data_IF_917721017805
#
_entry.id   IF_917721017805
#
_cell.length_a   1.000
_cell.length_b   1.000
_cell.length_c   1.000
_cell.angle_alpha   90.00
_cell.angle_beta   90.00
_cell.angle_gamma   90.00
#
_symmetry.space_group_name_H-M   'P 1'
#
loop_
_entity.id
_entity.type
_entity.pdbx_description
1 polymer ?
#
# COMPACT_ATOMS: atom_id res chain seq x y z
N UNK A 1 -9.99 41.00 45.91
CA UNK A 1 -10.46 40.36 44.61
C UNK A 1 -10.06 41.61 43.93
N UNK A 2 -9.09 40.38 42.72
CA UNK A 2 -8.76 41.12 41.75
C UNK A 2 -9.64 41.66 40.71
N UNK A 3 -9.53 43.02 40.50
CA UNK A 3 -10.32 43.37 39.56
C UNK A 3 -9.62 43.14 37.75
N UNK A 4 -10.50 42.23 36.93
CA UNK A 4 -10.24 41.61 35.99
C UNK A 4 -10.60 42.62 34.99
N UNK A 5 -9.26 43.21 34.64
CA UNK A 5 -9.69 44.31 33.64
C UNK A 5 -9.99 44.44 31.63
N UNK A 6 -10.64 45.10 31.47
CA UNK A 6 -10.50 44.99 29.95
C UNK A 6 -9.64 44.26 29.28
N UNK A 7 -8.38 44.71 29.76
CA UNK A 7 -7.31 44.35 28.87
C UNK A 7 -7.28 42.28 29.48
N UNK A 8 -7.22 42.16 30.28
CA UNK A 8 -7.30 40.88 30.77
C UNK A 8 -7.94 39.82 29.87
N UNK A 9 -9.15 40.20 29.99
CA UNK A 9 -10.49 39.56 28.73
C UNK A 9 -9.90 39.71 27.34
N UNK A 10 -9.50 40.92 27.31
CA UNK A 10 -9.18 40.53 25.98
C UNK A 10 -7.88 39.91 25.57
N UNK A 11 -6.82 39.36 26.13
CA UNK A 11 -5.79 38.81 26.12
C UNK A 11 -6.33 36.99 26.61
N UNK A 12 -7.25 37.13 27.27
CA UNK A 12 -8.22 35.57 27.40
C UNK A 12 -8.78 35.19 26.67
N UNK A 13 -9.46 36.06 25.78
CA UNK A 13 -10.07 35.96 24.29
C UNK A 13 -9.01 35.71 23.27
N UNK A 14 -7.79 35.98 23.03
CA UNK A 14 -7.13 35.87 22.52
C UNK A 14 -6.22 34.83 22.62
N UNK A 15 -5.90 34.46 23.95
CA UNK A 15 -5.55 32.78 24.58
C UNK A 15 -6.57 31.55 23.89
N UNK A 16 -8.15 31.51 24.04
CA UNK A 16 -8.77 30.97 23.85
C UNK A 16 -8.83 30.79 22.57
N UNK A 17 -9.02 31.83 21.84
CA UNK A 17 -8.89 31.88 20.51
C UNK A 17 -7.74 30.78 19.23
N UNK A 18 -6.55 31.03 20.19
CA UNK A 18 -5.59 30.42 19.33
C UNK A 18 -5.49 29.00 20.10
N UNK A 19 -5.67 28.94 21.44
CA UNK A 19 -6.06 27.25 21.71
C UNK A 19 -7.05 26.94 21.12
N UNK A 20 -8.04 27.26 20.41
CA UNK A 20 -9.26 26.58 19.83
C UNK A 20 -8.75 26.17 18.06
N UNK A 21 -7.96 27.32 17.54
CA UNK A 21 -7.41 27.23 16.28
C UNK A 21 -6.29 26.08 16.19
N UNK A 22 -5.70 25.86 17.56
CA UNK A 22 -4.58 24.75 17.44
C UNK A 22 -5.34 23.46 17.97
N UNK A 23 -6.07 23.47 18.56
CA UNK A 23 -7.03 22.37 18.84
C UNK A 23 -7.60 21.73 17.62
N UNK A 24 -8.29 22.92 16.45
CA UNK A 24 -8.81 22.51 15.11
C UNK A 24 -7.61 21.82 14.37
N UNK A 25 -6.59 22.63 14.38
CA UNK A 25 -5.21 22.06 13.68
C UNK A 25 -4.90 20.25 14.16
N UNK A 26 -5.00 20.17 15.27
CA UNK A 26 -4.55 18.59 15.86
C UNK A 26 -5.92 17.49 15.38
N UNK A 27 -6.94 18.41 15.54
CA UNK A 27 -8.11 17.17 15.12
C UNK A 27 -8.23 16.74 13.43
N UNK A 28 -7.63 18.12 12.60
CA UNK A 28 -7.49 17.95 11.60
C UNK A 28 -6.69 16.95 11.05
N UNK A 29 -5.39 17.10 11.86
CA UNK A 29 -4.26 16.42 11.46
C UNK A 29 -4.32 14.78 11.43
N UNK A 30 -5.07 14.54 13.30
CA UNK A 30 -5.43 13.45 13.54
C UNK A 30 -6.42 12.57 12.49
N UNK A 31 -7.74 13.30 11.78
CA UNK A 31 -8.62 12.83 11.17
C UNK A 31 -7.89 12.31 9.82
N UNK A 32 -6.75 13.41 9.04
CA UNK A 32 -6.26 13.46 8.05
C UNK A 32 -5.33 11.56 8.36
N UNK A 33 -4.75 11.91 8.84
CA UNK A 33 -3.96 10.17 8.82
C UNK A 33 -4.67 8.96 9.14
N UNK A 34 -6.21 9.09 9.70
CA UNK A 34 -6.88 8.21 9.78
C UNK A 34 -7.60 8.01 8.23
N UNK A 35 -7.62 9.35 7.29
CA UNK A 35 -8.21 8.99 6.25
C UNK A 35 -7.44 8.86 5.08
N UNK A 36 -6.22 8.71 5.38
CA UNK A 36 -4.55 8.34 4.56
C UNK A 36 -4.93 6.76 4.96
N UNK A 37 -4.79 6.55 5.95
CA UNK A 37 -4.57 5.10 6.34
C UNK A 37 -5.69 4.47 5.74
N UNK A 38 -6.96 4.89 6.05
CA UNK A 38 -8.11 3.95 5.23
C UNK A 38 -8.18 3.96 3.71
N UNK A 39 -7.78 4.84 2.92
CA UNK A 39 -7.13 5.02 1.52
C UNK A 39 -5.83 4.04 1.12
N UNK A 40 -5.00 3.57 2.11
CA UNK A 40 -3.80 3.07 1.73
C UNK A 40 -4.27 1.43 1.79
N UNK A 41 -5.22 1.16 3.14
CA UNK A 41 -5.86 -0.22 3.30
C UNK A 41 -7.06 -0.51 2.12
N UNK A 42 -7.93 0.38 1.99
CA UNK A 42 -8.51 0.25 0.66
C UNK A 42 -7.81 0.17 -0.77
N UNK A 43 -7.09 0.45 -0.96
CA UNK A 43 -6.24 0.72 -1.91
C UNK A 43 -5.50 -1.40 -2.10
N UNK A 44 -5.23 -1.71 -0.92
CA UNK A 44 -4.55 -2.88 -0.76
C UNK A 44 -5.96 -4.20 -0.83
N UNK A 45 -6.90 -3.92 -0.88
CA UNK A 45 -8.14 -4.23 -0.55
C UNK A 45 -8.88 -4.59 -2.12
N UNK A 46 -8.73 -3.42 -3.06
CA UNK A 46 -8.82 -3.29 -4.46
C UNK A 46 -8.20 -4.08 -5.43
N UNK A 47 -6.63 -4.35 -5.01
CA UNK A 47 -5.81 -4.93 -5.69
C UNK A 47 -5.44 -6.04 -5.29
N UNK A 48 -6.38 -7.07 -4.46
CA UNK A 48 -7.10 -8.64 -4.02
C UNK A 48 -5.93 -8.63 -2.71
N UNK A 49 -5.43 -7.91 -2.10
CA UNK A 49 -4.96 -8.49 -1.00
C UNK A 49 -5.59 -8.93 0.38
N UNK A 50 -6.71 -8.87 0.25
CA UNK A 50 -8.09 -9.18 1.37
C UNK A 50 -8.06 -10.50 1.68
N UNK A 51 -7.76 -11.43 2.42
CA UNK A 51 -8.63 -12.75 2.45
C UNK A 51 -10.00 -12.34 2.90
N UNK A 52 -10.57 -13.07 1.90
CA UNK A 52 -12.28 -13.33 1.53
C UNK A 52 -12.73 -14.19 2.26
N UNK A 53 -12.52 -15.28 2.79
CA UNK A 53 -12.66 -16.58 3.88
C UNK A 53 -11.93 -17.15 4.29
N UNK A 54 -12.05 -17.93 5.74
CA UNK A 54 -11.62 -18.51 6.69
C UNK A 54 -10.78 -19.71 5.90
N UNK A 55 -11.58 -20.23 4.93
CA UNK A 55 -10.70 -21.36 4.18
C UNK A 55 -9.12 -20.70 3.59
N UNK A 56 -9.63 -19.60 2.97
CA UNK A 56 -7.95 -18.99 2.48
C UNK A 56 -7.20 -18.51 3.32
N UNK A 57 -7.90 -18.13 4.33
CA UNK A 57 -6.42 -17.99 5.85
C UNK A 57 -6.08 -18.38 6.21
N UNK A 58 -6.92 -19.99 6.35
CA UNK A 58 -6.05 -20.88 6.65
C UNK A 58 -5.13 -21.63 5.62
N UNK A 59 -5.22 -21.55 4.81
CA UNK A 59 -4.52 -21.99 3.57
C UNK A 59 -2.81 -20.88 3.38
N UNK A 60 -3.46 -19.90 3.68
CA UNK A 60 -2.35 -18.77 3.69
C UNK A 60 -1.46 -19.13 5.12
N UNK A 61 -1.90 -18.98 6.16
CA UNK A 61 -1.29 -19.28 7.75
C UNK A 61 -0.49 -20.82 7.19
N UNK A 62 -0.57 -21.35 6.94
CA UNK A 62 -0.25 -23.12 6.68
C UNK A 62 0.47 -23.04 5.37
N UNK A 63 0.72 -21.85 4.34
CA UNK A 63 1.70 -21.64 3.42
C UNK A 63 3.07 -20.75 4.12
N UNK A 64 2.64 -19.70 5.12
CA UNK A 64 3.98 -19.17 5.56
C UNK A 64 4.59 -19.96 7.04
N UNK A 65 3.50 -20.95 7.76
CA UNK A 65 4.20 -22.18 8.29
C UNK A 65 5.09 -22.72 7.60
N UNK A 66 4.93 -23.34 6.11
CA UNK A 66 5.70 -24.08 5.60
C UNK A 66 6.79 -23.36 4.79
N UNK A 67 6.56 -22.12 4.47
CA UNK A 67 7.60 -21.48 4.19
C UNK A 67 8.54 -20.46 5.52
N UNK A 68 8.56 -20.91 6.78
CA UNK A 68 9.32 -20.70 7.71
C UNK A 68 9.36 -19.20 7.71
N UNK A 69 8.19 -18.61 7.42
CA UNK A 69 7.74 -16.72 7.87
C UNK A 69 7.65 -16.89 8.74
N UNK A 70 8.70 -15.37 9.28
CA UNK A 70 8.91 -15.06 10.82
C UNK A 70 7.37 -14.79 11.95
N UNK A 71 7.02 -14.97 12.94
CA UNK A 71 6.14 -14.64 13.70
C UNK A 71 5.65 -13.35 13.79
N UNK A 72 6.66 -12.24 13.57
CA UNK A 72 6.61 -11.16 12.99
C UNK A 72 6.09 -10.81 11.95
N UNK A 73 6.71 -11.11 10.75
CA UNK A 73 5.56 -10.78 9.49
C UNK A 73 4.38 -11.48 9.56
N UNK A 74 4.06 -12.85 10.15
CA UNK A 74 2.66 -13.07 10.18
C UNK A 74 1.93 -12.37 11.48
N UNK A 75 2.37 -11.94 11.66
CA UNK A 75 1.53 -10.56 12.78
C UNK A 75 1.17 -9.64 12.29
N UNK A 76 1.98 -8.95 11.55
CA UNK A 76 2.45 -7.91 10.29
C UNK A 76 1.06 -8.17 9.50
N UNK A 77 1.35 -8.98 8.63
CA UNK A 77 0.15 -9.49 7.78
C UNK A 77 -1.45 -9.59 8.61
N UNK A 78 -1.26 -10.31 9.08
CA UNK A 78 -2.97 -10.44 10.37
C UNK A 78 -3.21 -8.84 10.63
N UNK A 79 -2.43 -8.14 11.44
CA UNK A 79 -2.65 -6.56 11.28
C UNK A 79 -3.20 -6.17 10.38
N UNK A 80 -2.46 -5.68 8.87
CA UNK A 80 -3.37 -5.46 7.50
C UNK A 80 -4.38 -5.69 7.45
N UNK A 81 -4.79 -6.68 7.80
CA UNK A 81 -5.64 -7.50 7.00
C UNK A 81 -6.85 -6.98 8.17
N UNK A 82 -6.70 -7.25 9.30
CA UNK A 82 -7.98 -6.24 10.57
C UNK A 82 -8.19 -4.87 9.80
N UNK A 83 -6.87 -4.16 9.90
CA UNK A 83 -6.67 -2.89 9.54
C UNK A 83 -7.64 -2.60 8.31
N UNK A 84 -7.53 -3.57 6.73
CA UNK A 84 -8.42 -3.18 6.09
C UNK A 84 -10.36 -3.19 6.60
N UNK A 85 -10.64 -4.06 7.35
CA UNK A 85 -12.28 -4.07 7.72
C UNK A 85 -12.49 -2.88 8.50
N UNK A 86 -11.68 -2.47 9.90
CA UNK A 86 -11.37 -1.40 10.71
C UNK A 86 -11.79 0.16 10.00
N UNK A 87 -10.38 0.18 9.30
CA UNK A 87 -9.81 1.73 8.93
C UNK A 87 -10.37 1.21 7.04
N UNK A 88 -10.12 1.07 6.26
CA UNK A 88 -10.85 0.86 4.91
C UNK A 88 -12.84 0.60 4.83
N UNK A 89 -13.05 -0.29 5.71
CA UNK A 89 -14.72 -0.27 5.99
C UNK A 89 -15.17 0.19 6.74
N UNK A 90 -14.45 1.11 7.69
CA UNK A 90 -15.31 1.81 8.92
C UNK A 90 -15.75 0.96 9.78
N UNK A 91 -15.89 0.14 9.92
CA UNK A 91 -16.14 -1.27 10.96
C UNK A 91 -15.55 -1.34 12.12
N UNK A 92 -15.77 -0.26 13.35
CA UNK A 92 -15.52 -0.15 14.11
C UNK A 92 -16.27 -1.02 15.41
N UNK A 93 -16.66 -1.77 14.78
CA UNK A 93 -17.28 -2.83 15.75
C UNK A 93 -16.80 -4.23 16.21
N UNK A 94 -15.99 -4.00 14.62
CA UNK A 94 -14.54 -5.59 14.95
C UNK A 94 -13.16 -5.20 15.01
N UNK A 95 -12.99 -4.26 15.64
CA UNK A 95 -11.83 -3.68 15.94
C UNK A 95 -11.15 -4.24 16.94
N UNK A 96 -10.17 -4.72 17.49
CA UNK A 96 -9.27 -5.18 18.63
C UNK A 96 -7.84 -4.67 18.54
N UNK A 97 -7.25 -5.13 20.00
CA UNK A 97 -5.64 -4.40 19.75
C UNK A 97 -4.60 -5.12 19.12
N UNK A 98 -4.28 -4.39 18.38
CA UNK A 98 -3.07 -4.73 17.86
C UNK A 98 -1.71 -4.98 17.62
N UNK A 99 -1.23 -5.28 18.74
CA UNK A 99 -0.41 -4.71 19.36
C UNK A 99 -0.24 -5.83 20.50
N UNK A 100 0.68 -6.70 20.70
CA UNK A 100 1.53 -7.65 21.84
C UNK A 100 1.24 -6.72 22.98
N UNK A 101 0.69 -7.06 24.03
CA UNK A 101 1.01 -6.81 25.06
C UNK A 101 2.00 -7.34 25.98
N UNK A 102 2.43 -6.33 27.19
CA UNK A 102 3.71 -6.50 27.71
C UNK A 102 4.07 -8.29 28.22
N UNK A 103 3.13 -8.82 28.10
CA UNK A 103 3.20 -10.06 28.81
C UNK A 103 2.55 -11.27 27.26
N UNK A 104 2.76 -11.01 26.53
CA UNK A 104 1.96 -11.60 25.32
C UNK A 104 3.31 -11.89 24.46
N UNK A 105 3.76 -13.56 23.91
CA UNK A 105 4.31 -13.89 23.02
C UNK A 105 3.91 -13.24 21.87
N UNK A 106 4.96 -13.56 20.67
CA UNK A 106 4.66 -13.26 19.51
C UNK A 106 3.80 -14.32 18.83
N UNK A 107 4.15 -15.55 19.20
CA UNK A 107 2.68 -16.95 19.03
C UNK A 107 1.58 -16.05 19.45
N UNK A 108 1.56 -16.32 20.76
CA UNK A 108 -0.04 -15.61 21.31
C UNK A 108 -1.01 -14.60 20.63
N UNK A 109 0.31 -13.36 20.43
CA UNK A 109 -0.33 -12.53 19.32
C UNK A 109 -0.94 -13.31 18.29
N UNK A 110 -0.16 -14.01 17.36
CA UNK A 110 -0.87 -14.24 15.97
C UNK A 110 -1.92 -15.11 16.27
N UNK A 111 -1.68 -16.21 17.28
CA UNK A 111 -3.06 -16.96 18.04
C UNK A 111 -3.82 -15.73 17.96
N UNK A 112 -4.08 -14.99 18.60
CA UNK A 112 -5.01 -14.05 19.23
C UNK A 112 -6.05 -13.12 17.61
N UNK A 113 -5.13 -12.70 16.77
CA UNK A 113 -5.24 -12.13 15.75
C UNK A 113 -6.02 -12.63 14.75
N UNK A 114 -5.20 -14.07 14.50
CA UNK A 114 -6.18 -14.99 14.05
C UNK A 114 -7.43 -15.65 14.09
N UNK A 115 -7.24 -15.90 15.78
CA UNK A 115 -8.69 -16.18 15.98
C UNK A 115 -9.92 -15.20 15.52
N UNK A 116 -9.47 -13.80 16.10
CA UNK A 116 -10.56 -12.47 15.92
C UNK A 116 -10.50 -12.48 14.30
N UNK A 117 -10.09 -12.44 13.65
CA UNK A 117 -9.89 -12.39 11.86
C UNK A 117 -11.08 -13.76 11.65
N UNK A 118 -10.59 -14.74 11.66
CA UNK A 118 -11.37 -15.97 11.77
C UNK A 118 -12.82 -16.16 12.38
N UNK A 119 -13.19 -16.20 13.56
CA UNK A 119 -14.61 -16.14 14.12
C UNK A 119 -15.21 -14.69 14.07
N UNK A 120 -14.26 -13.85 14.29
CA UNK A 120 -15.27 -12.07 14.49
C UNK A 120 -15.71 -11.73 12.97
N UNK A 121 -14.97 -11.48 12.32
CA UNK A 121 -14.42 -10.77 10.47
C UNK A 121 -15.33 -11.58 9.82
N UNK A 122 -14.48 -12.79 9.46
CA UNK A 122 -15.04 -13.51 8.42
C UNK A 122 -16.10 -14.35 8.26
N UNK A 123 -16.38 -14.74 9.48
CA UNK A 123 -17.84 -15.09 9.67
C UNK A 123 -18.75 -13.92 9.39
N UNK A 124 -18.98 -13.06 10.09
CA UNK A 124 -19.48 -11.87 9.18
C UNK A 124 -19.61 -11.40 7.71
N UNK A 125 -18.22 -11.69 7.44
CA UNK A 125 -17.95 -10.70 6.12
C UNK A 125 -18.84 -11.54 5.09
N UNK A 126 -19.17 -12.42 4.86
CA UNK A 126 -20.08 -12.68 3.72
C UNK A 126 -21.58 -12.37 3.94
N UNK A 127 -22.00 -11.97 5.63
CA UNK A 127 -23.54 -11.69 5.41
C UNK A 127 -23.46 -10.05 5.00
N UNK A 128 -22.50 -9.46 5.58
CA UNK A 128 -22.27 -7.78 5.04
C UNK A 128 -21.77 -7.81 3.82
N UNK A 129 -21.22 -8.67 3.10
CA UNK A 129 -21.47 -8.58 1.45
C UNK A 129 -22.49 -8.97 0.96
N UNK A 130 -23.23 -9.85 0.82
CA UNK A 130 -24.44 -9.70 0.57
C UNK A 130 -25.73 -8.96 1.03
N UNK A 131 -25.88 -8.04 2.28
CA UNK A 131 -25.97 -6.79 2.22
C UNK A 131 -25.79 -5.85 1.56
N UNK A 132 -24.63 -5.76 1.15
CA UNK A 132 -24.39 -4.83 0.12
C UNK A 132 -23.31 -3.56 1.08
N UNK A 133 -23.38 -3.97 2.50
CA UNK A 133 -22.55 -3.09 3.27
C UNK A 133 -20.75 -3.05 3.09
N UNK A 134 -20.59 -4.03 2.04
CA UNK A 134 -19.12 -3.62 1.65
C UNK A 134 -18.94 -2.57 1.18
N UNK A 135 -17.77 -1.57 1.32
CA UNK A 135 -17.49 -0.04 0.67
C UNK A 135 -17.37 -0.20 -0.81
N UNK A 136 -17.32 0.51 -1.57
CA UNK A 136 -17.06 0.78 -2.99
C UNK A 136 -15.65 1.78 -3.06
N UNK A 137 -15.51 2.52 -2.12
CA UNK A 137 -14.51 2.99 -1.85
C UNK A 137 -14.35 3.54 -0.20
N UNK A 138 -13.34 3.92 0.10
CA UNK A 138 -12.51 3.88 1.23
C UNK A 138 -13.57 4.98 2.40
N UNK A 139 -13.56 4.45 3.77
CA UNK A 139 -14.83 5.31 4.42
C UNK A 139 -14.14 5.99 4.84
N UNK A 140 -14.19 7.59 4.92
CA UNK A 140 -13.11 8.41 5.40
C UNK A 140 -14.33 8.92 6.64
N UNK A 141 -13.15 9.52 7.61
CA UNK A 141 -13.64 9.55 8.91
C UNK A 141 -14.45 10.98 8.93
N UNK A 142 -15.47 10.81 9.98
CA UNK A 142 -16.71 12.12 9.86
C UNK A 142 -16.17 13.28 10.42
N UNK A 143 -16.27 14.14 9.49
CA UNK A 143 -15.83 16.05 9.90
C UNK A 143 -16.79 16.50 10.74
N UNK A 144 -17.47 15.70 11.77
CA UNK A 144 -19.05 16.71 12.13
C UNK A 144 -17.97 16.89 13.77
N UNK A 145 -18.46 18.18 13.85
CA UNK A 145 -17.74 18.28 15.24
C UNK A 145 -18.24 17.55 16.68
N UNK A 146 -17.23 17.23 17.79
CA UNK A 146 -17.22 16.27 18.66
C UNK A 146 -18.87 17.00 19.25
N UNK A 147 -20.18 16.07 19.27
CA UNK A 147 -21.46 16.21 20.26
C UNK A 147 -20.79 16.52 21.55
N UNK A 148 -21.30 17.11 21.76
CA UNK A 148 -20.84 17.74 23.38
C UNK A 148 -22.17 16.73 24.00
N UNK A 149 -22.01 15.81 25.32
CA UNK A 149 -23.11 15.09 25.61
C UNK A 149 -24.44 15.82 26.36
N UNK A 150 -24.75 15.83 25.41
CA UNK A 150 -26.48 17.01 25.86
C UNK A 150 -27.10 16.03 26.69
N UNK A 151 -27.28 17.05 28.07
CA UNK A 151 -28.04 17.24 29.02
C UNK A 151 -29.07 17.84 28.92
N UNK A 152 -30.68 17.10 28.45
CA UNK A 152 -31.78 18.00 28.36
C UNK A 152 -31.82 17.97 26.91
N UNK A 153 -33.21 18.22 26.70
CA UNK A 153 -34.24 18.52 25.16
C UNK A 153 -32.93 19.19 23.89
N UNK A 154 -32.81 18.93 22.71
CA UNK A 154 -32.06 19.59 21.81
C UNK A 154 -32.73 20.75 21.87
N UNK A 155 -31.89 22.03 21.63
CA UNK A 155 -32.66 23.03 20.76
C UNK A 155 -32.10 23.23 19.60
N UNK A 156 -32.74 23.92 18.25
CA UNK A 156 -32.70 24.18 17.36
C UNK A 156 -31.44 24.48 16.82
N UNK A 157 -30.81 25.42 17.52
CA UNK A 157 -29.36 25.98 17.67
C UNK A 157 -28.06 24.40 17.99
N UNK A 158 -28.98 24.04 18.80
CA UNK A 158 -27.86 22.51 19.31
C UNK A 158 -28.01 21.42 18.25
N UNK A 159 -29.31 21.35 17.50
CA UNK A 159 -28.85 20.77 16.25
C UNK A 159 -27.68 21.36 14.85
N UNK A 160 -28.48 22.18 14.80
CA UNK A 160 -27.51 23.30 14.08
C UNK A 160 -25.80 23.31 14.03
N UNK A 161 -25.39 23.52 15.35
CA UNK A 161 -23.93 23.41 15.57
C UNK A 161 -23.44 21.57 15.63
N UNK A 162 -24.44 20.60 15.66
CA UNK A 162 -24.13 19.20 15.81
C UNK A 162 -24.15 18.70 14.35
N UNK A 163 -24.63 19.51 13.19
CA UNK A 163 -24.63 19.73 12.44
C UNK A 163 -23.23 20.27 11.27
N UNK A 164 -23.08 21.49 11.91
CA UNK A 164 -21.84 21.57 11.68
C UNK A 164 -20.28 21.44 11.81
N UNK A 165 -20.04 20.96 10.23
CA UNK A 165 -19.04 20.17 9.87
C UNK A 165 -17.32 21.32 10.49
N UNK A 166 -16.59 20.43 10.83
CA UNK A 166 -15.37 21.14 11.65
C UNK A 166 -14.44 21.74 10.16
N UNK A 167 -14.54 21.70 8.88
CA UNK A 167 -13.64 21.83 7.80
C UNK A 167 -14.32 21.46 6.66
N UNK A 168 -14.01 22.33 5.33
CA UNK A 168 -14.81 21.73 4.05
C UNK A 168 -14.33 20.37 4.04
N UNK A 169 -14.57 19.74 3.00
CA UNK A 169 -14.25 18.23 2.18
C UNK A 169 -13.21 18.36 1.66
N UNK A 170 -12.99 19.62 0.70
CA UNK A 170 -11.85 19.91 0.17
C UNK A 170 -10.07 20.40 0.91
N UNK A 171 -10.67 20.55 1.71
CA UNK A 171 -9.58 21.49 2.85
C UNK A 171 -9.26 19.80 3.49
N UNK A 172 -9.94 18.83 3.52
CA UNK A 172 -9.82 17.82 4.49
C UNK A 172 -9.23 16.56 3.35
N UNK A 173 -9.59 16.86 2.10
CA UNK A 173 -8.81 15.78 1.04
C UNK A 173 -7.64 16.07 0.98
N UNK A 174 -7.43 17.38 1.10
CA UNK A 174 -6.00 17.55 0.66
C UNK A 174 -4.81 17.94 1.75
N UNK A 175 -5.68 17.97 3.11
CA UNK A 175 -4.77 17.57 3.95
C UNK A 175 -4.73 15.33 4.20
N UNK A 176 -5.16 14.79 3.68
CA UNK A 176 -5.24 13.63 3.39
C UNK A 176 -4.20 13.11 2.64
N UNK A 177 -4.01 13.95 1.42
CA UNK A 177 -2.88 13.74 0.65
C UNK A 177 -1.75 14.13 0.94
N UNK A 178 -1.38 15.62 1.48
CA UNK A 178 -0.30 15.49 1.97
C UNK A 178 -0.11 14.47 2.94
N UNK A 179 -0.97 13.94 4.24
CA UNK A 179 -0.31 13.19 4.83
C UNK A 179 0.36 11.57 4.37
N UNK A 180 -0.44 11.23 3.06
CA UNK A 180 -0.18 10.03 2.23
C UNK A 180 1.37 10.27 1.88
N UNK A 181 1.58 11.70 0.99
CA UNK A 181 2.69 11.95 0.73
C UNK A 181 4.14 11.94 1.84
N UNK A 182 3.86 12.70 2.94
CA UNK A 182 4.27 12.58 3.97
C UNK A 182 4.75 11.24 4.41
N UNK A 183 3.98 10.49 4.73
CA UNK A 183 3.83 8.39 4.62
C UNK A 183 5.07 8.51 4.36
N UNK A 184 4.61 8.67 2.92
CA UNK A 184 5.65 7.86 1.93
C UNK A 184 7.26 8.26 1.45
N UNK A 185 7.39 9.52 1.83
CA UNK A 185 9.05 10.03 1.95
C UNK A 185 9.29 9.54 3.38
N UNK A 186 8.61 9.86 4.38
CA UNK A 186 8.70 8.71 5.48
C UNK A 186 9.27 7.27 5.43
N UNK A 187 9.00 6.62 3.97
CA UNK A 187 8.59 5.87 4.14
C UNK A 187 8.04 4.17 5.13
N UNK A 188 7.02 4.99 5.28
CA UNK A 188 6.00 3.84 6.48
C UNK A 188 4.76 3.32 5.20
N UNK A 189 5.03 4.03 4.12
CA UNK A 189 4.10 3.36 3.12
C UNK A 189 4.77 3.31 1.27
N UNK A 190 4.77 2.67 0.81
CA UNK A 190 5.00 2.17 -0.46
C UNK A 190 3.79 2.38 -1.52
N UNK A 191 3.77 3.37 -2.16
CA UNK A 191 2.29 3.66 -2.87
C UNK A 191 2.28 2.90 -3.77
N UNK A 192 3.50 2.42 -4.32
CA UNK A 192 3.56 1.31 -5.64
C UNK A 192 3.30 -0.14 -5.11
N UNK A 193 4.34 -0.11 -3.67
CA UNK A 193 3.45 -1.83 -3.42
C UNK A 193 2.25 -2.02 -2.88
N UNK A 194 1.53 -1.30 -2.93
CA UNK A 194 0.00 -1.42 -2.78
C UNK A 194 -0.47 -1.69 -3.71
N UNK A 195 -0.15 -1.04 -5.13
CA UNK A 195 -0.88 -1.53 -5.94
C UNK A 195 -0.63 -2.48 -6.59
N UNK A 196 0.71 -3.23 -6.12
CA UNK A 196 0.63 -4.38 -7.26
C UNK A 196 0.12 -5.28 -7.11
N UNK A 197 -0.43 -6.26 -8.25
CA UNK A 197 -1.00 -7.43 -8.51
C UNK A 197 -0.98 -8.39 -7.25
N UNK A 198 -1.52 -9.24 -6.17
CA UNK A 198 -1.04 -10.31 -5.16
C UNK A 198 -0.37 -11.06 -5.79
N UNK A 199 -0.45 -11.38 -7.10
CA UNK A 199 0.41 -12.87 -7.70
C UNK A 199 1.47 -12.02 -8.90
N UNK A 200 2.51 -12.65 -8.66
CA UNK A 200 3.71 -12.22 -9.87
C UNK A 200 3.42 -12.77 -11.05
N UNK A 201 3.33 -12.15 -12.43
CA UNK A 201 3.45 -12.68 -13.31
C UNK A 201 3.68 -13.98 -13.80
N UNK A 202 3.37 -14.67 -14.51
CA UNK A 202 4.25 -15.82 -15.66
C UNK A 202 5.22 -15.24 -16.72
N UNK A 203 6.67 -15.83 -16.02
CA UNK A 203 8.02 -15.52 -16.68
C UNK A 203 7.46 -16.27 -17.93
N UNK A 204 7.11 -15.66 -19.23
CA UNK A 204 6.94 -16.06 -20.48
C UNK A 204 7.25 -15.20 -21.33
N UNK A 205 7.60 -15.56 -22.86
CA UNK A 205 8.05 -14.38 -23.59
C UNK A 205 6.99 -13.52 -23.86
N UNK A 206 5.47 -13.56 -23.41
CA UNK A 206 4.38 -11.92 -22.88
C UNK A 206 5.42 -10.96 -22.20
N UNK A 207 6.16 -11.37 -21.58
CA UNK A 207 6.81 -10.21 -20.56
C UNK A 207 7.92 -9.44 -21.17
N UNK A 208 8.27 -9.47 -22.76
CA UNK A 208 9.17 -9.09 -23.33
C UNK A 208 8.45 -7.48 -23.18
N UNK A 209 9.30 -6.55 -23.06
CA UNK A 209 9.29 -5.19 -23.32
C UNK A 209 8.91 -4.72 -22.50
N UNK A 210 8.14 -5.93 -21.09
CA UNK A 210 7.92 -5.02 -19.75
C UNK A 210 8.87 -4.36 -19.25
N UNK A 211 8.50 -3.48 -18.33
CA UNK A 211 9.16 -2.41 -17.09
C UNK A 211 9.09 -2.60 -15.99
N UNK A 212 10.13 -3.83 -15.61
CA UNK A 212 10.43 -3.92 -13.81
C UNK A 212 11.06 -2.95 -13.61
N UNK A 213 11.17 -3.09 -12.05
CA UNK A 213 12.52 -2.97 -10.72
C UNK A 213 12.27 -4.12 -10.00
N UNK A 214 13.74 -4.17 -9.58
CA UNK A 214 14.66 -4.77 -8.97
C UNK A 214 15.42 -4.00 -7.77
N UNK A 215 14.63 -4.58 -6.31
CA UNK A 215 15.38 -4.23 -5.02
C UNK A 215 17.18 -4.86 -5.04
N UNK A 216 18.00 -3.54 -4.74
CA UNK A 216 18.97 -3.88 -4.33
C UNK A 216 19.47 -3.20 -2.87
N UNK A 217 19.02 -4.60 -1.91
CA UNK A 217 19.05 -4.25 -0.43
C UNK A 217 20.24 -3.73 0.11
N UNK A 218 21.58 -3.85 -0.65
CA UNK A 218 22.69 -3.86 -0.20
C UNK A 218 23.38 -2.35 -1.52
N UNK A 219 22.62 -1.55 -1.99
CA UNK A 219 23.32 -0.81 -2.62
C UNK A 219 24.48 0.08 -2.10
N UNK A 220 25.95 0.31 -2.22
CA UNK A 220 26.79 1.21 -1.15
C UNK A 220 26.89 2.39 -1.97
N UNK A 221 26.35 3.74 -0.79
CA UNK A 221 26.46 4.93 -1.32
C UNK A 221 27.61 5.24 -1.79
N UNK A 222 27.66 6.19 -2.71
CA UNK A 222 28.60 7.00 -2.95
C UNK A 222 29.01 7.85 -1.90
N UNK A 223 28.65 8.35 -1.55
CA UNK A 223 28.14 9.61 -0.85
C UNK A 223 29.20 9.41 0.84
N UNK A 224 28.88 8.50 1.06
CA UNK A 224 28.78 8.31 2.93
C UNK A 224 29.30 6.12 2.78
N UNK A 225 28.95 5.66 1.66
CA UNK A 225 29.55 4.65 2.15
C UNK A 225 28.30 3.28 2.42
N UNK A 226 27.41 4.20 2.88
CA UNK A 226 26.59 3.17 3.69
C UNK A 226 25.11 1.76 2.64
N UNK A 227 25.20 1.10 3.02
CA UNK A 227 24.32 0.32 2.37
C UNK A 227 22.52 0.67 2.15
N UNK A 228 22.36 1.10 1.17
CA UNK A 228 20.96 1.67 1.04
C UNK A 228 20.18 0.57 0.43
N UNK A 229 18.97 0.75 0.21
CA UNK A 229 17.83 -0.20 -0.21
C UNK A 229 17.80 0.63 -1.67
N UNK A 230 17.82 0.10 -2.73
CA UNK A 230 17.31 1.11 -4.12
C UNK A 230 16.48 0.24 -5.16
N UNK A 231 15.72 0.58 -5.46
CA UNK A 231 15.12 0.28 -6.91
C UNK A 231 15.30 0.56 -7.97
N UNK A 232 15.81 -0.43 -8.66
CA UNK A 232 16.60 0.04 -10.06
C UNK A 232 15.43 -0.79 -10.86
N UNK A 233 15.07 0.42 -11.97
CA UNK A 233 14.23 0.39 -12.83
C UNK A 233 15.40 -0.30 -14.15
N UNK A 234 14.39 -1.56 -14.67
CA UNK A 234 14.58 -2.48 -15.91
C UNK A 234 13.98 -2.79 -17.22
N UNK A 235 13.93 -3.54 -17.97
CA UNK A 235 13.40 -4.03 -19.47
C UNK A 235 13.66 -5.44 -19.20
N UNK A 236 12.41 -6.13 -19.33
CA UNK A 236 12.83 -7.29 -19.99
C UNK A 236 12.72 -7.05 -21.66
N UNK A 237 14.13 -7.70 -22.05
CA UNK A 237 14.29 -7.88 -23.26
C UNK A 237 14.48 -9.56 -23.81
N UNK A 238 14.08 -10.46 -23.13
CA UNK A 238 13.96 -12.16 -23.56
C UNK A 238 13.76 -12.46 -22.45
N UNK A 239 13.09 -13.77 -22.30
CA UNK A 239 12.63 -15.22 -21.43
C UNK A 239 13.45 -16.15 -21.85
N UNK A 240 14.25 -17.13 -21.07
CA UNK A 240 14.72 -18.88 -21.54
C UNK A 240 13.67 -19.58 -21.32
N UNK A 241 13.20 -19.83 -22.67
CA UNK A 241 12.56 -21.16 -22.70
C UNK A 241 12.85 -22.60 -22.36
N UNK A 242 14.04 -22.30 -21.55
CA UNK A 242 14.88 -23.91 -21.26
C UNK A 242 15.56 -24.65 -22.55
N UNK A 243 15.50 -24.34 -23.89
CA UNK A 243 15.49 -25.29 -25.15
C UNK A 243 17.05 -24.49 -25.43
N UNK A 244 17.39 -23.21 -25.47
CA UNK A 244 18.38 -22.91 -25.72
C UNK A 244 19.73 -22.11 -24.57
N UNK A 245 21.16 -22.54 -25.60
CA UNK A 245 21.74 -21.86 -24.63
C UNK A 245 22.72 -20.67 -24.97
N UNK A 246 22.19 -20.00 -26.34
CA UNK A 246 22.44 -19.29 -26.87
C UNK A 246 21.57 -17.92 -27.45
N UNK A 247 21.97 -16.53 -26.91
CA UNK A 247 21.08 -15.69 -27.91
C UNK A 247 20.97 -15.40 -29.03
N UNK A 248 19.75 -15.02 -29.72
CA UNK A 248 19.74 -14.53 -31.65
C UNK A 248 20.99 -14.24 -32.11
N UNK A 249 22.01 -13.50 -31.44
CA UNK A 249 22.89 -13.17 -31.41
C UNK A 249 24.49 -13.87 -31.46
N UNK A 250 23.95 -15.31 -31.41
CA UNK A 250 24.43 -16.40 -31.51
C UNK A 250 25.24 -16.42 -30.06
N UNK A 251 25.97 -15.51 -29.32
CA UNK A 251 26.86 -15.26 -28.58
C UNK A 251 26.10 -16.54 -26.65
N UNK A 252 26.91 -16.70 -25.94
CA UNK A 252 26.29 -17.67 -24.78
C UNK A 252 25.59 -16.93 -24.01
N UNK A 253 24.46 -17.00 -23.43
CA UNK A 253 23.69 -16.61 -22.86
C UNK A 253 24.40 -15.82 -21.45
N UNK A 254 25.53 -16.75 -20.96
CA UNK A 254 26.01 -15.83 -19.87
C UNK A 254 27.91 -16.33 -20.02
N UNK A 255 28.65 -15.49 -19.51
CA UNK A 255 30.24 -16.30 -19.38
C UNK A 255 30.55 -17.07 -18.67
N UNK A 256 29.40 -17.37 -17.56
CA UNK A 256 29.18 -19.21 -17.10
C UNK A 256 28.18 -19.96 -18.25
N UNK A 257 27.75 -19.73 -19.22
CA UNK A 257 26.77 -20.24 -19.76
C UNK A 257 27.16 -22.23 -20.65
N UNK A 258 28.05 -22.66 -19.70
CA UNK A 258 28.21 -24.06 -20.08
C UNK A 258 26.94 -24.73 -19.97
N UNK A 259 26.09 -23.85 -19.38
CA UNK A 259 24.47 -24.58 -19.30
C UNK A 259 23.58 -23.64 -19.68
N UNK A 260 22.56 -24.65 -20.55
CA UNK A 260 21.17 -24.19 -20.83
C UNK A 260 20.52 -23.08 -19.58
N UNK A 261 20.66 -21.56 -20.04
CA UNK A 261 19.35 -21.15 -18.87
C UNK A 261 18.06 -21.86 -18.50
N UNK A 262 18.05 -22.31 -17.47
CA UNK A 262 16.58 -22.77 -16.59
C UNK A 262 15.01 -22.30 -17.18
N UNK A 263 14.47 -22.70 -17.74
CA UNK A 263 12.92 -22.06 -18.10
C UNK A 263 12.54 -20.99 -17.07
N UNK A 264 12.61 -19.59 -17.82
CA UNK A 264 11.61 -19.13 -16.24
C UNK A 264 12.81 -17.80 -15.99
N UNK A 265 14.19 -17.74 -16.84
CA UNK A 265 15.17 -16.76 -16.33
C UNK A 265 14.57 -15.48 -17.30
N UNK A 266 15.09 -13.92 -17.10
CA UNK A 266 15.09 -13.23 -17.86
C UNK A 266 16.28 -12.37 -18.21
N UNK A 267 16.10 -12.33 -19.59
CA UNK A 267 17.55 -11.15 -19.70
C UNK A 267 17.19 -9.52 -19.17
N UNK A 268 17.93 -9.32 -18.34
CA UNK A 268 17.32 -8.14 -18.03
C UNK A 268 18.20 -6.95 -18.66
N UNK A 269 17.89 -5.61 -18.99
CA UNK A 269 18.41 -4.38 -19.42
C UNK A 269 17.85 -2.96 -18.54
N UNK A 270 18.85 -2.74 -17.99
CA UNK A 270 19.08 -1.33 -17.18
C UNK A 270 19.65 -0.37 -18.09
N UNK A 271 18.94 0.75 -18.12
CA UNK A 271 19.42 1.98 -18.77
C UNK A 271 20.47 2.38 -18.14
N UNK A 272 21.09 3.17 -19.32
CA UNK A 272 22.93 4.10 -18.56
C UNK A 272 22.11 4.86 -17.69
N UNK A 273 22.68 5.28 -16.45
CA UNK A 273 22.29 6.26 -15.66
C UNK A 273 24.09 6.92 -15.90
N UNK A 274 24.18 8.04 -16.34
CA UNK A 274 25.67 8.24 -16.06
C UNK A 274 25.53 9.34 -14.67
N UNK A 275 24.79 9.39 -13.55
CA UNK A 275 25.02 9.98 -12.64
C UNK A 275 25.45 9.24 -11.45
N UNK A 276 25.08 7.78 -11.89
CA UNK A 276 25.91 6.83 -11.23
C UNK A 276 26.86 5.87 -11.52
N UNK A 277 27.37 6.78 -12.37
CA UNK A 277 28.56 6.56 -13.61
C UNK A 277 28.44 4.96 -14.27
N UNK A 278 26.75 4.58 -14.54
CA UNK A 278 26.95 3.59 -15.42
C UNK A 278 26.61 3.88 -16.96
N UNK A 279 27.87 4.11 -17.73
CA UNK A 279 28.15 5.04 -19.06
C UNK A 279 27.02 4.25 -20.21
N UNK A 280 26.95 3.04 -19.82
CA UNK A 280 26.22 1.88 -20.86
C UNK A 280 25.15 1.13 -20.41
N UNK A 281 24.31 0.62 -21.14
CA UNK A 281 23.31 -0.12 -20.56
C UNK A 281 23.48 -1.11 -20.62
N UNK A 282 23.43 -1.86 -19.47
CA UNK A 282 23.69 -3.14 -19.09
C UNK A 282 22.94 -4.27 -19.28
N UNK A 283 22.87 -5.33 -19.77
CA UNK A 283 22.28 -6.40 -19.93
C UNK A 283 22.54 -7.89 -19.13
N UNK A 284 21.83 -8.01 -18.17
CA UNK A 284 22.39 -9.57 -17.20
C UNK A 284 20.72 -10.46 -17.16
N UNK A 285 21.12 -11.36 -17.32
CA UNK A 285 20.52 -13.20 -16.62
C UNK A 285 20.25 -12.79 -15.48
N UNK A 286 18.27 -12.99 -15.19
CA UNK A 286 18.09 -12.96 -13.76
C UNK A 286 17.39 -14.17 -13.77
N UNK A 287 17.23 -14.78 -12.47
CA UNK A 287 16.39 -15.80 -11.86
C UNK A 287 15.36 -14.98 -10.96
N UNK A 288 14.11 -14.73 -11.56
CA UNK A 288 13.04 -13.90 -11.02
C UNK A 288 12.20 -14.87 -9.95
N UNK A 289 12.38 -14.92 -8.70
CA UNK A 289 12.34 -16.07 -7.53
C UNK A 289 10.28 -15.46 -7.68
N UNK A 290 9.58 -15.98 -7.90
CA UNK A 290 8.29 -15.82 -7.70
C UNK A 290 7.85 -15.37 -6.43
N UNK A 291 8.56 -16.08 -5.02
CA UNK A 291 8.40 -15.87 -3.78
C UNK A 291 8.89 -14.23 -3.12
N UNK A 292 9.66 -13.65 -4.03
CA UNK A 292 9.95 -11.93 -4.24
C UNK A 292 9.26 -11.19 -5.00
N UNK A 293 8.27 -11.65 -5.24
CA UNK A 293 7.15 -10.67 -5.87
C UNK A 293 7.23 -9.80 -4.93
N UNK A 294 7.04 -8.36 -5.32
CA UNK A 294 6.82 -7.32 -4.55
C UNK A 294 7.16 -7.18 -2.85
N UNK A 295 8.16 -7.96 -2.60
CA UNK A 295 8.95 -7.95 -1.53
C UNK A 295 9.86 -6.81 -1.31
N UNK A 296 10.54 -7.21 -0.40
CA UNK A 296 11.40 -5.55 0.22
C UNK A 296 12.81 -6.06 0.52
N UNK A 297 12.86 -7.39 0.13
CA UNK A 297 14.31 -8.14 0.65
C UNK A 297 15.23 -7.82 -0.99
N UNK A 298 16.62 -7.90 -0.70
CA UNK A 298 17.37 -7.87 -2.00
C UNK A 298 17.08 -9.08 -3.23
N UNK A 299 16.86 -8.64 -4.44
CA UNK A 299 16.32 -8.63 -5.68
C UNK A 299 15.05 -9.38 -5.68
N UNK A 300 14.26 -8.58 -4.65
CA UNK A 300 12.49 -8.75 -4.45
C UNK A 300 12.48 -7.70 -6.06
N UNK A 301 11.73 -7.96 -6.56
CA UNK A 301 11.17 -7.51 -7.97
C UNK A 301 9.37 -7.25 -8.15
N UNK A 302 9.07 -6.22 -8.85
CA UNK A 302 8.02 -6.11 -9.03
C UNK A 302 7.47 -5.50 -10.88
N UNK A 303 6.47 -4.87 -10.23
CA UNK A 303 6.00 -4.04 -11.79
C UNK A 303 6.99 -2.34 -11.49
N UNK A 304 7.18 -1.93 -12.70
CA UNK A 304 7.73 -0.36 -12.30
C UNK A 304 6.54 0.60 -12.72
N UNK A 305 6.37 1.61 -11.89
CA UNK A 305 5.02 2.35 -11.91
C UNK A 305 4.23 2.82 -13.18
N UNK A 306 5.06 2.77 -14.39
CA UNK A 306 4.84 3.26 -15.70
C UNK A 306 4.01 2.05 -16.50
N UNK A 307 4.82 1.04 -16.10
CA UNK A 307 4.20 -0.46 -16.07
C UNK A 307 2.88 -0.87 -15.44
N UNK A 308 2.86 -0.10 -14.27
CA UNK A 308 1.31 -0.20 -13.56
C UNK A 308 0.32 0.38 -14.36
N UNK A 309 0.93 1.78 -14.39
CA UNK A 309 0.07 2.94 -15.60
C UNK A 309 -0.35 2.46 -16.38
N UNK A 310 0.69 1.81 -17.64
CA UNK A 310 0.21 1.03 -18.07
C UNK A 310 -0.93 -0.23 -18.79
N UNK A 311 -0.96 -1.02 -18.10
CA UNK A 311 -1.89 -1.86 -17.55
C UNK A 311 -3.26 -1.53 -16.96
N UNK A 312 -3.30 -0.45 -16.59
CA UNK A 312 -4.52 -0.03 -15.76
C UNK A 312 -5.16 1.22 -17.13
N UNK A 313 -4.69 1.50 -17.68
CA UNK A 313 -4.74 2.19 -18.81
C UNK A 313 -5.96 1.58 -19.37
N UNK A 314 -7.26 2.72 -20.02
CA UNK A 314 -8.58 1.88 -20.83
C UNK A 314 -7.60 1.63 -22.06
N UNK A 315 -7.49 0.23 -22.93
CA UNK A 315 -7.49 -0.48 -24.03
C UNK A 315 -7.85 0.81 -25.45
N UNK A 316 -7.39 1.56 -25.76
CA UNK A 316 -7.50 2.53 -26.44
C UNK A 316 -8.27 1.18 -28.31
N UNK A 317 -9.56 1.32 -27.84
CA UNK A 317 -10.19 0.66 -29.13
C UNK A 317 -9.19 1.56 -30.61
N UNK A 318 -8.50 0.53 -31.10
CA UNK A 318 -8.31 0.45 -32.53
C UNK A 318 -9.20 1.30 -33.24
N UNK A 319 -8.71 2.28 -34.05
CA UNK A 319 -10.21 3.31 -35.05
C UNK A 319 -10.25 1.69 -36.24
N UNK A 320 -11.38 1.48 -36.25
CA UNK A 320 -11.78 -0.12 -37.32
C UNK A 320 -11.33 0.08 -38.62
N UNK A 321 -10.23 -0.48 -38.97
CA UNK A 321 -9.42 -0.01 -40.36
C UNK A 321 -10.99 0.03 -41.63
N UNK A 322 -11.72 0.52 -41.40
CA UNK A 322 -13.19 0.37 -42.44
C UNK A 322 -13.64 1.60 -42.77
N UNK A 323 -12.62 2.80 -43.11
CA UNK A 323 -13.16 3.71 -43.70
C UNK A 323 -12.12 3.79 -45.07
N UNK A 324 -11.59 2.66 -45.50
CA UNK A 324 -10.87 2.46 -47.11
C UNK A 324 -11.80 1.60 -48.08
N UNK A 325 -12.52 1.67 -48.15
CA UNK A 325 -13.85 1.33 -49.22
C UNK A 325 -14.81 2.10 -49.32
N UNK A 326 -14.42 3.42 -49.91
CA UNK A 326 -15.83 4.07 -50.89
C UNK A 326 -15.26 4.44 -52.21
N UNK A 327 -15.52 3.18 -53.34
CA UNK A 327 -15.13 3.47 -54.40
C UNK A 327 -15.89 4.51 -54.91
#
# INVERSE_FOLDING_TARGET
MRVISRADRLEQRKYHEFKKAQNRELQLTALAEKGALAQERFDSYANGRLVTSARNLQAELQRQESEKVSLTETAKYLREQIEIFVYAFGWTDVACPLTATSKESAADLVKRLSSHLLHKILHGFEDRRRRGEVPTEAVMPDLVARTEKQLGTPTEDTTRLMQATFCSRETFQKAVEQERQRREDAGFTDSVQLVMPSKPPELTSKLVGYRLEICWGRYRSTEDGSLLKMWCPCFIERVADGETDKGADGKPLSDNARKLAPRGMVLVRWEADPDRGEKESTSMWMLLDPRKWNGEGHRAWRYHPSQLARMRAPKRRAPSADCCRAA
#
